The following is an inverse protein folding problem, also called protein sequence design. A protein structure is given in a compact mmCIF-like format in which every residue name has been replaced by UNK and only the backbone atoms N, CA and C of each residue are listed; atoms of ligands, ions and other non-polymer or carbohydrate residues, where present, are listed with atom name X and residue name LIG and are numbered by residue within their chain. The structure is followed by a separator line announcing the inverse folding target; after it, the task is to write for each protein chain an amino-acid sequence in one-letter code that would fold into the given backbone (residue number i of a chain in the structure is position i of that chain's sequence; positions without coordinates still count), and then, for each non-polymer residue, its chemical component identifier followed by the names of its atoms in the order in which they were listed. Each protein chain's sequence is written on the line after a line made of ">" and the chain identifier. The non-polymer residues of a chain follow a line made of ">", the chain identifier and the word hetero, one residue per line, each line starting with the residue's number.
data_IF_027075151030
#
_entry.id   IF_027075151030
#
_cell.length_a   1.000
_cell.length_b   1.000
_cell.length_c   1.000
_cell.angle_alpha   90.00
_cell.angle_beta   90.00
_cell.angle_gamma   90.00
#
_symmetry.space_group_name_H-M   'P 1'
#
loop_
_entity.id
_entity.type
_entity.pdbx_description
1 polymer ?
#
# COMPACT_ATOMS: atom_id res chain seq x y z
N UNK A 1 48.58 -22.64 -24.68
CA UNK A 1 49.16 -22.82 -26.20
C UNK A 1 48.19 -22.32 -27.00
N UNK A 2 47.31 -21.28 -26.61
CA UNK A 2 46.24 -20.79 -27.28
C UNK A 2 45.51 -19.04 -26.73
N UNK A 3 46.66 -18.92 -25.77
CA UNK A 3 45.79 -17.70 -25.27
C UNK A 3 44.34 -17.77 -25.00
N UNK A 4 43.96 -19.00 -24.39
CA UNK A 4 42.62 -19.01 -24.15
C UNK A 4 42.56 -19.44 -22.64
N UNK A 5 41.86 -18.74 -21.66
CA UNK A 5 41.21 -19.03 -20.69
C UNK A 5 40.38 -19.99 -20.53
N UNK A 6 40.86 -21.41 -19.80
CA UNK A 6 40.08 -22.63 -19.39
C UNK A 6 39.70 -22.03 -17.87
N UNK A 7 37.95 -22.07 -17.77
CA UNK A 7 37.69 -22.19 -16.55
C UNK A 7 37.13 -23.10 -15.66
N UNK A 8 37.98 -23.99 -14.41
CA UNK A 8 37.54 -24.88 -13.77
C UNK A 8 36.88 -25.38 -12.21
N UNK A 9 36.40 -24.37 -12.06
CA UNK A 9 35.92 -24.23 -11.17
C UNK A 9 34.10 -23.43 -11.15
N UNK A 10 32.98 -24.08 -11.38
CA UNK A 10 31.47 -23.90 -11.06
C UNK A 10 31.16 -23.96 -9.55
N UNK A 11 31.49 -23.83 -8.82
CA UNK A 11 31.30 -23.96 -7.05
C UNK A 11 30.42 -23.00 -6.69
N UNK A 12 30.75 -21.60 -7.25
CA UNK A 12 30.26 -20.00 -6.76
C UNK A 12 29.49 -19.60 -8.09
N UNK A 13 28.23 -20.23 -8.70
CA UNK A 13 27.43 -19.20 -9.79
C UNK A 13 26.72 -18.66 -9.18
N UNK A 14 25.78 -17.54 -9.68
CA UNK A 14 24.87 -16.62 -9.86
C UNK A 14 23.65 -16.70 -11.11
N UNK A 15 23.00 -16.42 -10.86
CA UNK A 15 22.33 -16.12 -11.98
C UNK A 15 21.49 -14.60 -12.46
N UNK A 16 21.64 -14.07 -13.08
CA UNK A 16 21.45 -11.97 -12.77
C UNK A 16 20.51 -12.59 -14.14
N UNK A 17 19.09 -11.92 -14.10
CA UNK A 17 18.31 -11.37 -14.83
C UNK A 17 18.47 -10.47 -15.94
N UNK A 18 17.36 -10.56 -16.86
CA UNK A 18 17.39 -9.57 -17.94
C UNK A 18 17.74 -8.39 -17.41
N UNK A 19 16.70 -7.96 -16.64
CA UNK A 19 16.63 -6.70 -16.26
C UNK A 19 17.18 -6.11 -15.07
N UNK A 20 17.87 -6.86 -14.57
CA UNK A 20 19.28 -6.75 -13.54
C UNK A 20 20.37 -6.17 -14.38
N UNK A 21 20.28 -6.93 -15.75
CA UNK A 21 21.67 -6.89 -16.47
C UNK A 21 21.73 -5.53 -17.13
N UNK A 22 20.25 -5.31 -17.28
CA UNK A 22 20.14 -4.10 -17.92
C UNK A 22 20.67 -2.73 -17.56
N UNK A 23 20.07 -2.64 -16.08
CA UNK A 23 20.43 -1.78 -14.99
C UNK A 23 21.74 -1.70 -14.91
N UNK A 24 22.36 -2.59 -14.55
CA UNK A 24 23.84 -2.90 -14.50
C UNK A 24 24.43 -2.36 -15.51
N UNK A 25 24.37 -2.21 -16.38
CA UNK A 25 25.03 -1.67 -17.98
C UNK A 25 24.28 -0.35 -17.36
N UNK A 26 23.55 0.04 -18.03
CA UNK A 26 22.67 1.81 -17.15
C UNK A 26 23.68 2.32 -15.91
N UNK A 27 23.78 1.97 -14.96
CA UNK A 27 24.56 2.04 -13.75
C UNK A 27 26.33 2.32 -14.13
N UNK A 28 26.82 1.48 -15.06
CA UNK A 28 28.19 1.06 -15.46
C UNK A 28 28.41 2.95 -16.41
N UNK A 29 27.50 2.99 -17.40
CA UNK A 29 27.30 4.13 -17.81
C UNK A 29 27.30 5.20 -17.29
N UNK A 30 26.27 5.36 -16.90
CA UNK A 30 25.97 6.70 -15.51
C UNK A 30 27.48 7.16 -14.76
N UNK A 31 27.76 5.90 -14.10
CA UNK A 31 29.28 5.91 -13.85
C UNK A 31 30.08 6.61 -14.59
N UNK A 32 30.35 6.25 -15.73
CA UNK A 32 31.14 6.60 -16.64
C UNK A 32 30.90 8.20 -16.98
N UNK A 33 30.21 8.32 -17.41
CA UNK A 33 29.26 9.77 -17.91
C UNK A 33 29.46 10.60 -16.57
N UNK A 34 29.48 10.29 -15.12
CA UNK A 34 29.80 10.92 -14.08
C UNK A 34 28.15 11.35 -13.83
N UNK A 35 27.27 10.75 -14.37
CA UNK A 35 25.64 11.13 -14.54
C UNK A 35 24.86 10.54 -13.22
N UNK A 36 25.19 11.67 -12.17
CA UNK A 36 24.80 10.81 -10.66
C UNK A 36 23.05 11.13 -10.69
N UNK A 37 22.14 11.75 -11.28
CA UNK A 37 21.06 11.72 -11.68
C UNK A 37 20.74 10.62 -12.04
N UNK A 38 21.48 10.20 -13.20
CA UNK A 38 20.71 8.78 -14.28
C UNK A 38 20.74 7.44 -12.88
N UNK A 39 22.35 7.92 -12.50
CA UNK A 39 22.48 6.93 -11.10
C UNK A 39 21.29 6.52 -10.27
N UNK A 40 20.98 7.14 -9.31
CA UNK A 40 19.67 7.49 -8.60
C UNK A 40 18.65 6.89 -9.43
N UNK A 41 18.17 7.56 -10.74
CA UNK A 41 16.93 7.06 -11.49
C UNK A 41 17.13 5.43 -11.29
N UNK A 42 18.06 5.03 -12.04
CA UNK A 42 18.19 3.13 -12.04
C UNK A 42 18.19 2.67 -10.75
N UNK A 43 18.58 3.41 -9.60
CA UNK A 43 18.84 2.76 -7.72
C UNK A 43 17.60 2.58 -7.53
N UNK A 44 16.08 3.60 -7.73
CA UNK A 44 14.71 3.75 -7.20
C UNK A 44 13.97 2.77 -8.60
N UNK A 45 14.69 2.50 -9.86
CA UNK A 45 14.24 1.95 -10.85
C UNK A 45 14.37 0.33 -10.34
N UNK A 46 15.53 0.01 -9.38
CA UNK A 46 15.81 -1.63 -9.23
C UNK A 46 15.08 -1.91 -7.92
N UNK A 47 14.20 -0.98 -7.08
CA UNK A 47 14.03 -0.83 -6.06
C UNK A 47 14.67 -1.14 -4.97
N UNK A 48 16.18 -0.29 -5.52
CA UNK A 48 17.04 -0.23 -3.74
C UNK A 48 16.35 0.80 -3.19
N UNK A 49 16.59 2.20 -3.63
CA UNK A 49 15.72 3.06 -3.03
C UNK A 49 14.72 3.40 -3.07
N UNK A 50 13.38 3.62 -1.80
CA UNK A 50 11.94 4.01 -1.89
C UNK A 50 12.55 5.72 -1.95
N UNK A 51 10.63 5.54 -3.07
CA UNK A 51 10.49 7.43 -3.70
C UNK A 51 10.37 8.16 -2.02
N UNK A 52 10.49 7.89 -1.25
CA UNK A 52 10.56 8.84 -0.19
C UNK A 52 11.74 9.51 0.31
N UNK A 53 12.70 8.72 0.14
CA UNK A 53 13.98 9.22 0.37
C UNK A 53 14.48 10.68 -0.14
N UNK A 54 15.35 11.20 0.85
CA UNK A 54 16.14 12.26 0.05
C UNK A 54 17.45 12.34 -0.77
N UNK A 55 16.51 12.40 -2.14
CA UNK A 55 17.78 12.35 -3.47
C UNK A 55 18.70 13.04 -3.08
N UNK A 56 18.31 14.76 -3.28
CA UNK A 56 19.84 15.24 -2.89
C UNK A 56 20.63 14.82 -2.09
N UNK A 57 20.00 14.83 -0.59
CA UNK A 57 21.19 14.39 0.36
C UNK A 57 21.95 12.70 -0.29
N UNK A 58 21.03 12.20 -0.82
CA UNK A 58 21.95 10.62 -1.24
C UNK A 58 23.10 11.12 -2.34
N UNK A 59 22.36 11.34 -3.45
CA UNK A 59 23.36 12.33 -4.26
C UNK A 59 24.48 13.17 -3.57
N UNK A 60 24.58 13.55 -2.87
CA UNK A 60 25.67 13.98 -2.34
C UNK A 60 26.55 12.81 -1.03
N UNK A 61 26.08 12.61 -0.39
CA UNK A 61 26.57 11.40 0.10
C UNK A 61 27.23 10.06 -1.57
N UNK A 62 26.60 9.85 -2.22
CA UNK A 62 26.97 8.90 -3.43
C UNK A 62 28.03 9.51 -4.24
N UNK A 63 27.89 10.81 -4.90
CA UNK A 63 29.18 11.42 -5.27
C UNK A 63 30.52 11.64 -4.22
N UNK A 64 30.23 11.49 -3.06
CA UNK A 64 31.51 11.97 -1.91
C UNK A 64 31.77 10.33 -1.68
N UNK A 65 31.08 9.42 -2.26
CA UNK A 65 31.39 7.17 -2.23
C UNK A 65 32.55 7.41 -3.83
N UNK A 66 31.83 7.97 -4.97
CA UNK A 66 32.48 7.59 -6.00
C UNK A 66 33.68 8.48 -6.67
N UNK A 67 33.54 9.79 -6.55
CA UNK A 67 34.79 10.76 -7.06
C UNK A 67 36.14 10.20 -6.44
N UNK A 68 36.10 9.92 -5.48
CA UNK A 68 37.34 9.70 -4.76
C UNK A 68 38.19 8.05 -5.52
N UNK A 69 37.93 7.39 -6.68
CA UNK A 69 37.88 6.27 -6.82
C UNK A 69 37.62 6.79 -8.44
N UNK A 70 37.04 7.82 -9.24
CA UNK A 70 37.00 8.12 -10.96
C UNK A 70 38.56 8.14 -11.47
N UNK A 71 38.97 7.77 -12.69
CA UNK A 71 40.07 7.97 -12.84
C UNK A 71 41.22 7.34 -12.73
N UNK A 72 41.11 6.28 -11.49
CA UNK A 72 42.30 6.37 -10.46
C UNK A 72 42.93 4.77 -11.20
N UNK A 73 44.18 4.38 -11.48
CA UNK A 73 44.13 3.25 -11.49
C UNK A 73 43.79 1.76 -10.38
N UNK A 74 43.95 0.87 -10.75
CA UNK A 74 43.68 -0.23 -9.76
C UNK A 74 44.04 -0.64 -8.56
N UNK A 75 45.64 -0.79 -9.03
CA UNK A 75 46.52 -0.23 -7.90
C UNK A 75 46.05 0.75 -6.84
N UNK A 76 45.63 1.54 -6.65
CA UNK A 76 44.52 3.10 -5.85
C UNK A 76 43.35 2.47 -5.37
N UNK A 77 42.65 1.41 -5.99
CA UNK A 77 41.58 1.44 -5.78
C UNK A 77 41.26 -0.21 -4.76
N UNK A 78 40.90 0.07 -3.79
CA UNK A 78 40.73 -1.32 -3.04
C UNK A 78 38.87 -1.53 -2.97
N UNK A 79 38.75 -2.59 -3.60
CA UNK A 79 37.60 -3.12 -3.71
C UNK A 79 36.67 -3.20 -2.82
N UNK A 80 37.32 -3.96 -1.36
CA UNK A 80 36.80 -4.34 -0.11
C UNK A 80 36.65 -2.99 0.46
N UNK A 81 37.27 -1.73 -0.04
CA UNK A 81 36.54 -0.50 1.02
C UNK A 81 35.32 0.12 0.04
N UNK A 82 35.48 0.35 -1.02
CA UNK A 82 34.49 0.70 -2.29
C UNK A 82 33.04 0.00 -1.76
N UNK A 83 33.45 -1.53 -1.73
CA UNK A 83 31.84 -2.18 -1.15
C UNK A 83 31.82 -2.05 0.38
N UNK A 84 32.36 -2.06 1.00
CA UNK A 84 32.08 -1.09 2.86
C UNK A 84 31.56 -0.07 2.48
N UNK A 85 31.82 0.80 1.74
CA UNK A 85 31.15 2.28 1.38
C UNK A 85 30.21 2.19 1.14
N UNK A 86 29.64 1.52 -0.10
CA UNK A 86 28.81 1.09 -1.14
C UNK A 86 27.39 0.50 0.21
N UNK A 87 27.90 -0.56 1.40
CA UNK A 87 27.30 -0.96 1.90
C UNK A 87 26.69 -0.02 3.45
N UNK A 88 27.44 0.66 3.76
CA UNK A 88 27.33 1.87 4.45
C UNK A 88 26.08 2.72 4.53
N UNK A 89 26.34 3.23 2.97
CA UNK A 89 25.82 4.16 2.00
C UNK A 89 24.00 3.75 2.11
N UNK A 90 24.20 1.98 1.52
CA UNK A 90 22.96 1.44 1.40
C UNK A 90 21.88 1.52 3.00
N UNK A 91 22.70 1.36 4.23
CA UNK A 91 22.43 0.84 5.18
C UNK A 91 21.84 2.25 5.81
N UNK A 92 22.47 3.49 5.68
CA UNK A 92 21.98 5.14 5.87
C UNK A 92 20.63 5.32 5.40
N UNK A 93 20.38 4.67 3.98
CA UNK A 93 19.24 5.14 3.29
C UNK A 93 18.22 4.25 3.16
N UNK A 94 18.44 3.05 4.34
CA UNK A 94 17.22 2.05 4.39
C UNK A 94 17.15 0.80 3.29
N UNK A 95 18.37 1.37 2.28
CA UNK A 95 18.08 0.36 0.56
C UNK A 95 18.18 -0.57 0.71
N UNK A 96 17.47 -1.29 -0.55
CA UNK A 96 17.13 -2.73 -0.17
C UNK A 96 18.30 -3.22 -1.14
N UNK A 97 19.17 -4.22 -0.78
CA UNK A 97 20.24 -4.73 -2.28
C UNK A 97 19.53 -6.49 -2.45
N UNK A 98 19.42 -6.56 -3.81
CA UNK A 98 19.17 -7.66 -4.11
C UNK A 98 20.41 -8.60 -3.65
N UNK A 99 20.02 -10.26 -3.75
CA UNK A 99 20.95 -11.38 -3.19
C UNK A 99 22.28 -11.29 -4.74
N UNK A 100 22.18 -10.97 -5.74
CA UNK A 100 22.08 -11.29 -6.95
C UNK A 100 23.45 -10.26 -6.89
N UNK A 101 23.05 -8.70 -6.63
CA UNK A 101 24.20 -8.05 -6.36
C UNK A 101 25.32 -8.08 -5.56
N UNK A 102 24.55 -8.73 -4.04
CA UNK A 102 25.66 -9.38 -3.03
C UNK A 102 26.69 -10.10 -3.83
N UNK A 103 26.48 -11.15 -4.53
CA UNK A 103 27.06 -12.06 -5.08
C UNK A 103 28.22 -11.66 -6.62
N UNK A 104 27.61 -10.88 -6.88
CA UNK A 104 28.18 -9.98 -7.93
C UNK A 104 29.59 -9.28 -7.01
N UNK A 105 28.88 -8.23 -5.97
CA UNK A 105 30.03 -8.23 -5.22
C UNK A 105 31.17 -8.87 -4.92
N UNK A 106 31.17 -10.23 -4.28
CA UNK A 106 32.16 -10.79 -4.09
C UNK A 106 32.68 -11.25 -5.33
N UNK A 107 32.38 -11.18 -6.00
CA UNK A 107 33.08 -11.46 -7.74
C UNK A 107 34.00 -10.76 -8.12
N UNK A 108 33.38 -9.43 -7.79
CA UNK A 108 34.56 -8.22 -8.59
C UNK A 108 35.57 -8.22 -6.72
N UNK A 109 35.63 -8.73 -5.65
CA UNK A 109 36.31 -8.51 -4.56
C UNK A 109 37.33 -9.70 -5.00
N UNK A 110 36.88 -10.78 -5.49
CA UNK A 110 37.79 -12.29 -5.55
C UNK A 110 38.86 -11.96 -6.93
N UNK A 111 38.31 -11.02 -8.14
CA UNK A 111 38.51 -10.94 -9.26
C UNK A 111 39.64 -10.00 -9.00
N UNK A 112 39.65 -8.42 -8.12
CA UNK A 112 40.24 -8.11 -8.34
C UNK A 112 41.97 -7.96 -7.86
N UNK A 113 41.83 -9.07 -6.91
CA UNK A 113 43.04 -9.35 -6.65
C UNK A 113 43.81 -9.91 -8.12
N UNK A 114 43.43 -10.77 -8.78
CA UNK A 114 43.66 -11.21 -9.72
C UNK A 114 44.48 -10.37 -10.83
N UNK A 115 43.43 -9.44 -11.09
CA UNK A 115 43.54 -8.10 -12.08
C UNK A 115 44.56 -7.26 -11.77
N UNK A 116 45.06 -6.84 -10.30
CA UNK A 116 45.75 -6.19 -9.42
C UNK A 116 47.35 -6.79 -10.46
N UNK A 117 47.13 -8.32 -9.85
CA UNK A 117 48.45 -9.11 -9.85
C UNK A 117 48.79 -9.29 -11.74
N UNK A 118 48.00 -9.07 -12.84
CA UNK A 118 48.25 -8.69 -14.13
C UNK A 118 48.24 -7.62 -14.55
N UNK A 119 47.24 -6.39 -14.15
CA UNK A 119 47.35 -5.28 -14.57
C UNK A 119 47.35 -4.31 -13.26
N UNK A 120 48.23 -3.91 -13.24
CA UNK A 120 48.00 -2.95 -11.58
C UNK A 120 47.27 -1.60 -12.11
N UNK A 121 47.79 -0.78 -13.64
CA UNK A 121 47.64 0.37 -14.28
C UNK A 121 46.20 0.40 -14.64
N UNK A 122 45.26 -0.30 -14.85
CA UNK A 122 43.87 -0.62 -15.63
C UNK A 122 43.17 0.53 -15.05
N UNK A 123 42.60 1.33 -15.65
CA UNK A 123 41.28 1.95 -15.53
C UNK A 123 40.14 1.48 -15.63
N UNK A 124 39.60 0.78 -14.77
CA UNK A 124 37.97 -0.22 -15.03
C UNK A 124 37.32 -0.19 -15.49
N UNK A 125 36.73 1.54 -14.90
CA UNK A 125 35.87 2.33 -15.63
C UNK A 125 36.13 2.35 -16.95
N UNK A 126 36.83 2.59 -17.77
CA UNK A 126 36.93 3.21 -19.42
C UNK A 126 37.32 2.05 -20.03
N UNK A 127 38.11 0.54 -19.28
CA UNK A 127 37.94 -0.35 -19.90
C UNK A 127 36.05 -1.27 -19.58
N UNK A 128 35.24 -0.82 -19.32
CA UNK A 128 34.15 -1.76 -19.21
C UNK A 128 33.25 -0.76 -20.14
N UNK A 129 33.56 0.42 -20.30
CA UNK A 129 32.56 1.34 -21.25
C UNK A 129 32.33 0.56 -22.61
N UNK A 130 33.39 -0.36 -23.19
CA UNK A 130 32.18 -0.81 -23.89
C UNK A 130 32.03 -2.08 -24.11
N UNK A 131 31.86 -2.94 -23.45
CA UNK A 131 30.88 -4.03 -22.71
C UNK A 131 29.86 -3.43 -22.26
N UNK A 132 29.64 -2.21 -21.75
CA UNK A 132 28.47 -1.53 -20.70
C UNK A 132 27.80 -1.00 -22.56
N UNK A 133 28.46 -0.20 -23.43
CA UNK A 133 27.74 -0.10 -24.76
C UNK A 133 27.42 -1.14 -25.43
N UNK A 134 27.98 -2.21 -25.71
CA UNK A 134 27.64 -3.45 -26.38
C UNK A 134 26.13 -4.11 -25.77
N UNK A 135 26.51 -4.01 -24.31
CA UNK A 135 25.03 -4.98 -23.61
C UNK A 135 23.67 -3.88 -24.22
N UNK A 136 24.10 -2.66 -23.78
CA UNK A 136 22.69 -1.56 -24.20
C UNK A 136 22.28 -1.84 -26.00
N UNK A 137 23.58 -2.03 -26.43
CA UNK A 137 23.46 -1.59 -27.83
C UNK A 137 22.54 -3.28 -28.87
N UNK A 138 22.90 -4.58 -28.04
CA UNK A 138 22.17 -5.85 -28.07
C UNK A 138 20.61 -5.68 -27.16
N UNK A 139 20.38 -4.88 -26.32
CA UNK A 139 19.03 -4.54 -26.21
C UNK A 139 18.08 -3.72 -26.38
N UNK A 140 18.80 -2.45 -27.28
CA UNK A 140 18.51 -1.72 -28.42
C UNK A 140 18.14 -2.48 -29.58
N UNK A 141 18.14 -3.28 -30.15
CA UNK A 141 18.34 -4.36 -31.11
C UNK A 141 17.24 -4.81 -31.53
N UNK A 142 16.44 -4.73 -32.78
CA UNK A 142 14.96 -5.11 -32.89
C UNK A 142 15.05 -6.37 -32.81
N UNK A 143 15.26 -7.10 -33.15
CA UNK A 143 15.81 -8.60 -32.87
C UNK A 143 14.81 -9.00 -31.61
N UNK A 144 15.78 -8.32 -30.21
CA UNK A 144 15.67 -8.82 -28.87
C UNK A 144 14.21 -7.53 -28.86
N UNK A 145 13.78 -6.30 -29.28
CA UNK A 145 12.90 -5.48 -28.45
C UNK A 145 11.35 -6.43 -29.30
N UNK A 146 11.60 -6.92 -30.11
CA UNK A 146 10.04 -7.66 -31.03
C UNK A 146 10.09 -9.44 -30.05
N UNK A 147 11.10 -9.94 -29.62
CA UNK A 147 11.59 -10.80 -28.55
C UNK A 147 10.74 -10.70 -27.52
N UNK A 148 10.91 -9.30 -26.96
CA UNK A 148 10.55 -9.10 -25.87
C UNK A 148 9.06 -8.70 -26.02
N UNK A 149 8.57 -7.97 -26.70
CA UNK A 149 7.07 -7.63 -27.31
C UNK A 149 6.25 -9.03 -27.71
N UNK A 150 6.75 -10.18 -28.01
CA UNK A 150 6.68 -11.31 -28.01
C UNK A 150 6.04 -11.94 -27.01
N UNK A 151 7.20 -11.95 -26.16
CA UNK A 151 6.94 -12.67 -24.81
C UNK A 151 5.50 -11.67 -23.96
N UNK A 152 5.88 -10.52 -23.80
CA UNK A 152 4.83 -9.62 -23.20
C UNK A 152 3.35 -10.30 -23.41
N UNK A 153 3.18 -10.38 -24.99
CA UNK A 153 2.03 -10.31 -25.62
C UNK A 153 1.64 -11.84 -25.62
N UNK A 154 2.14 -12.69 -25.92
CA UNK A 154 1.68 -14.10 -24.99
C UNK A 154 1.62 -14.00 -23.78
N UNK A 155 2.16 -13.50 -23.00
CA UNK A 155 1.85 -13.38 -21.16
C UNK A 155 0.41 -12.45 -21.24
N UNK A 156 0.10 -11.90 -21.51
CA UNK A 156 -1.09 -10.99 -21.98
C UNK A 156 -2.42 -11.83 -22.58
N UNK A 157 -1.40 -12.77 -23.35
CA UNK A 157 -2.75 -13.99 -24.23
C UNK A 157 -3.12 -14.87 -22.67
N UNK A 158 -2.40 -15.23 -22.14
CA UNK A 158 -2.57 -16.48 -21.36
C UNK A 158 -3.60 -16.01 -20.08
N UNK A 159 -3.66 -14.94 -19.58
CA UNK A 159 -4.41 -13.73 -18.57
C UNK A 159 -5.57 -13.99 -19.35
N UNK A 160 -5.80 -13.30 -20.46
CA UNK A 160 -7.18 -13.48 -20.91
C UNK A 160 -7.81 -14.61 -21.45
N UNK A 161 -7.01 -15.74 -21.62
CA UNK A 161 -7.46 -17.42 -21.56
C UNK A 161 -7.77 -17.31 -20.18
N UNK A 162 -7.22 -17.16 -19.35
CA UNK A 162 -7.89 -17.50 -17.65
C UNK A 162 -9.27 -16.61 -17.22
N UNK A 163 -9.32 -15.16 -17.55
CA UNK A 163 -10.27 -14.16 -16.89
C UNK A 163 -11.87 -15.27 -17.42
N UNK A 164 -12.30 -15.92 -18.32
CA UNK A 164 -13.60 -16.40 -18.81
C UNK A 164 -13.47 -17.44 -17.53
N UNK A 165 -12.78 -18.39 -17.25
CA UNK A 165 -12.81 -19.18 -15.81
C UNK A 165 -13.05 -18.25 -14.83
N UNK A 166 -12.12 -17.46 -14.26
CA UNK A 166 -12.16 -16.51 -13.43
C UNK A 166 -13.55 -16.01 -13.16
N UNK A 167 -14.12 -15.03 -14.32
CA UNK A 167 -15.84 -14.83 -14.16
C UNK A 167 -16.69 -15.74 -14.00
N UNK A 168 -16.40 -16.90 -14.45
CA UNK A 168 -17.66 -18.13 -14.65
C UNK A 168 -17.09 -18.84 -13.15
N UNK A 169 -16.27 -18.29 -12.16
CA UNK A 169 -16.26 -18.75 -11.05
C UNK A 169 -17.44 -17.98 -9.73
N UNK A 170 -16.34 -16.69 -10.44
CA UNK A 170 -17.49 -15.30 -9.30
C UNK A 170 -18.91 -15.50 -9.97
N UNK A 171 -19.53 -15.40 -11.24
CA UNK A 171 -20.77 -15.82 -11.39
C UNK A 171 -21.07 -17.02 -10.68
N UNK A 172 -20.94 -18.21 -10.80
CA UNK A 172 -21.19 -19.73 -10.15
C UNK A 172 -21.37 -19.51 -8.76
N UNK A 173 -20.33 -18.38 -7.95
CA UNK A 173 -20.17 -18.06 -6.46
C UNK A 173 -21.40 -17.36 -6.31
N UNK A 174 -22.01 -16.29 -6.93
CA UNK A 174 -23.07 -15.99 -7.28
C UNK A 174 -24.58 -16.34 -7.08
N UNK A 175 -24.63 -17.16 -8.24
CA UNK A 175 -25.77 -17.38 -8.54
C UNK A 175 -25.87 -18.96 -7.59
N UNK A 176 -24.79 -19.09 -6.89
CA UNK A 176 -25.38 -20.62 -5.82
C UNK A 176 -26.02 -20.01 -4.49
N UNK A 177 -25.88 -18.83 -3.96
CA UNK A 177 -27.17 -18.18 -3.30
C UNK A 177 -26.11 -18.44 -1.77
N UNK A 178 -24.24 -18.20 -1.99
CA UNK A 178 -23.59 -18.03 -1.22
C UNK A 178 -22.90 -16.71 -0.64
N UNK A 179 -23.51 -15.89 -1.26
CA UNK A 179 -23.00 -14.67 -1.36
C UNK A 179 -23.95 -14.36 -0.34
N UNK A 180 -23.31 -14.98 1.40
CA UNK A 180 -23.84 -14.18 2.52
C UNK A 180 -23.11 -12.52 2.47
N UNK A 181 -23.48 -11.51 1.90
CA UNK A 181 -23.04 -9.95 1.99
C UNK A 181 -23.38 -10.20 3.25
N UNK A 182 -22.29 -9.45 4.23
CA UNK A 182 -22.53 -9.60 5.61
C UNK A 182 -22.37 -7.93 5.87
N UNK A 183 -23.84 -7.38 5.61
CA UNK A 183 -24.27 -5.92 5.31
C UNK A 183 -24.47 -5.51 6.58
N UNK A 184 -23.10 -5.21 7.13
CA UNK A 184 -23.10 -4.68 8.05
C UNK A 184 -23.78 -3.19 8.54
N UNK A 185 -25.31 -2.98 8.30
CA UNK A 185 -25.92 -1.86 8.40
C UNK A 185 -25.79 -1.47 9.89
N UNK A 186 -24.71 -0.40 9.81
CA UNK A 186 -24.28 0.28 11.38
C UNK A 186 -25.52 1.39 11.63
N UNK A 187 -26.39 1.45 10.83
CA UNK A 187 -27.12 3.01 10.76
C UNK A 187 -29.10 2.21 10.76
N UNK A 188 -28.90 0.92 10.95
CA UNK A 188 -30.32 0.35 10.58
C UNK A 188 -30.82 0.05 12.44
N UNK A 189 -30.02 -0.40 13.09
CA UNK A 189 -29.89 -0.57 14.60
C UNK A 189 -30.70 0.67 14.98
N UNK A 190 -30.15 2.10 14.46
CA UNK A 190 -30.33 3.91 15.09
C UNK A 190 -31.85 4.01 14.43
N UNK A 191 -32.53 3.19 13.29
CA UNK A 191 -33.77 3.80 12.51
C UNK A 191 -34.36 2.86 13.85
N UNK A 192 -34.31 1.48 14.00
CA UNK A 192 -35.33 0.98 15.03
C UNK A 192 -35.57 1.22 16.36
N UNK A 193 -33.93 1.87 17.15
CA UNK A 193 -34.91 2.66 18.29
C UNK A 193 -35.03 3.75 18.12
N UNK A 194 -34.83 4.76 17.20
CA UNK A 194 -35.60 6.06 17.00
C UNK A 194 -37.42 5.71 16.94
N UNK A 195 -37.26 4.49 16.04
CA UNK A 195 -38.93 4.20 15.21
C UNK A 195 -39.89 4.06 16.85
N UNK A 196 -39.02 2.87 17.61
CA UNK A 196 -39.60 2.69 18.97
C UNK A 196 -39.84 3.61 19.88
N UNK A 197 -38.45 4.87 19.99
CA UNK A 197 -39.22 6.24 20.69
C UNK A 197 -40.08 6.28 19.88
N UNK A 198 -40.46 6.78 19.18
CA UNK A 198 -41.75 7.82 18.36
C UNK A 198 -42.71 6.93 18.43
N UNK A 199 -42.78 5.19 18.92
CA UNK A 199 -43.91 4.88 19.02
C UNK A 199 -44.75 4.76 20.33
N UNK A 200 -43.84 4.30 21.18
CA UNK A 200 -43.85 4.76 22.78
C UNK A 200 -44.55 6.34 23.01
N UNK A 201 -44.06 7.21 22.17
CA UNK A 201 -44.66 8.49 22.75
C UNK A 201 -46.06 9.13 22.23
N UNK A 202 -46.21 8.41 20.74
CA UNK A 202 -47.48 8.03 19.94
C UNK A 202 -48.26 7.47 20.87
N UNK A 203 -48.17 6.30 21.49
CA UNK A 203 -49.01 5.49 22.36
C UNK A 203 -49.26 6.46 23.53
N UNK A 204 -48.39 6.39 24.13
CA UNK A 204 -48.86 7.31 25.69
C UNK A 204 -49.28 8.99 25.13
N UNK A 205 -49.42 9.60 24.36
CA UNK A 205 -50.66 10.65 23.95
C UNK A 205 -51.27 10.71 23.63
N UNK A 206 -51.53 9.34 23.03
CA UNK A 206 -53.00 8.41 22.71
C UNK A 206 -53.77 8.44 24.40
N UNK A 207 -53.68 7.21 24.91
CA UNK A 207 -53.81 7.14 26.34
C UNK A 207 -53.86 8.37 27.28
N UNK A 208 -53.11 9.63 26.85
CA UNK A 208 -53.28 10.69 27.44
C UNK A 208 -54.72 11.41 27.17
N UNK A 209 -54.46 11.51 25.85
CA UNK A 209 -55.72 11.89 25.42
C UNK A 209 -56.88 11.25 25.56
N UNK A 210 -57.29 10.06 25.77
CA UNK A 210 -58.53 9.19 26.31
C UNK A 210 -58.85 9.57 27.47
N UNK A 211 -57.62 9.59 28.39
CA UNK A 211 -57.96 10.22 30.00
C UNK A 211 -58.07 11.13 29.99
N UNK A 212 -58.01 12.55 29.39
CA UNK A 212 -58.49 13.88 28.97
C UNK A 212 -60.05 13.73 28.75
N UNK A 213 -59.94 13.07 27.50
CA UNK A 213 -61.49 12.94 26.96
C UNK A 213 -62.53 12.19 27.82
N UNK A 214 -62.01 11.06 28.62
CA UNK A 214 -63.19 10.22 29.47
C UNK A 214 -63.05 10.96 30.41
N UNK A 215 -62.39 11.85 31.35
CA UNK A 215 -62.19 12.78 32.62
C UNK A 215 -63.41 14.38 32.33
N UNK A 216 -63.48 14.51 30.73
CA UNK A 216 -64.19 15.69 30.51
C UNK A 216 -65.70 15.27 30.32
N UNK A 217 -66.09 14.19 29.92
CA UNK A 217 -66.98 13.54 29.61
C UNK A 217 -67.81 13.19 31.59
N UNK A 218 -66.59 12.66 31.98
CA UNK A 218 -67.73 12.36 33.66
C UNK A 218 -67.60 13.78 34.03
N UNK A 219 -66.97 14.59 33.66
CA UNK A 219 -67.14 15.74 34.84
C UNK A 219 -68.40 16.83 34.45
N UNK A 220 -69.21 16.30 33.23
CA UNK A 220 -70.57 16.74 32.80
C UNK A 220 -71.38 15.66 33.40
N UNK A 221 -71.25 14.44 33.87
CA UNK A 221 -72.41 13.58 34.53
C UNK A 221 -72.92 14.06 35.68
N UNK A 222 -71.88 14.45 36.28
CA UNK A 222 -72.92 15.09 37.98
C UNK A 222 -72.99 13.91 38.55
N UNK A 223 -72.10 13.11 39.01
CA UNK A 223 -72.28 11.81 39.42
C UNK A 223 -71.91 12.26 40.82
N UNK A 224 -72.47 11.89 41.76
CA UNK A 224 -71.71 11.68 43.14
C UNK A 224 -70.28 10.37 43.41
N UNK A 225 -69.54 10.57 44.61
CA UNK A 225 -69.16 11.86 45.16
C UNK A 225 -68.46 12.80 44.37
N UNK A 226 -69.20 14.22 44.90
CA UNK A 226 -67.96 15.48 44.39
C UNK A 226 -67.42 16.09 45.19
N UNK A 227 -65.79 16.47 44.50
CA UNK A 227 -65.26 16.99 45.07
C UNK A 227 -64.59 18.53 44.72
N UNK A 228 -64.73 19.58 45.63
CA UNK A 228 -65.22 20.91 45.20
C UNK A 228 -66.14 21.34 44.12
N UNK A 229 -67.35 20.73 44.40
CA UNK A 229 -68.61 20.69 43.46
C UNK A 229 -68.61 20.11 42.38
N UNK A 230 -67.20 19.52 41.25
CA UNK A 230 -67.07 18.36 40.72
C UNK A 230 -66.73 16.97 40.79
N UNK A 231 -67.66 16.39 40.20
CA UNK A 231 -67.34 14.86 40.07
C UNK A 231 -66.14 14.22 40.31
N UNK A 232 -66.05 13.51 41.43
CA UNK A 232 -64.55 13.38 41.96
C UNK A 232 -63.22 12.62 41.01
N UNK A 233 -64.44 11.13 40.09
CA UNK A 233 -63.55 10.89 39.48
C UNK A 233 -62.72 11.69 38.15
N UNK A 234 -63.69 12.75 37.76
CA UNK A 234 -63.07 13.55 36.27
C UNK A 234 -62.28 14.52 36.95
N UNK A 235 -61.91 14.84 38.25
CA UNK A 235 -61.08 15.33 38.60
C UNK A 235 -59.49 14.80 39.16
N UNK A 236 -59.64 13.19 40.00
CA UNK A 236 -59.02 12.33 39.75
C UNK A 236 -57.90 12.38 38.29
N UNK A 237 -59.00 11.98 37.46
CA UNK A 237 -58.51 11.80 35.87
C UNK A 237 -57.63 12.68 35.11
N UNK A 238 -57.99 14.07 35.37
CA UNK A 238 -57.04 14.98 34.89
C UNK A 238 -56.24 15.54 35.83
N UNK A 239 -56.11 15.15 37.10
CA UNK A 239 -54.59 15.44 37.87
C UNK A 239 -53.88 14.13 36.92
N UNK A 240 -54.40 13.09 37.17
CA UNK A 240 -53.86 11.76 36.41
C UNK A 240 -52.98 12.00 34.81
N UNK A 241 -53.60 12.63 33.80
CA UNK A 241 -53.46 12.89 32.60
C UNK A 241 -52.45 14.04 32.49
N UNK A 242 -52.42 15.11 33.95
CA UNK A 242 -50.91 16.23 33.87
C UNK A 242 -50.31 15.49 34.33
N UNK A 243 -50.12 15.06 35.11
CA UNK A 243 -48.94 14.41 35.52
C UNK A 243 -48.36 13.43 35.00
N UNK A 244 -48.80 12.43 33.71
CA UNK A 244 -48.58 11.90 32.71
C UNK A 244 -48.07 12.45 31.17
N UNK A 245 -49.02 13.88 31.58
CA UNK A 245 -48.25 14.67 30.18
C UNK A 245 -47.26 15.61 30.48
N UNK A 246 -47.21 15.87 31.77
CA UNK A 246 -45.73 16.87 32.16
C UNK A 246 -44.42 15.72 32.34
N UNK A 247 -45.16 14.30 32.81
CA UNK A 247 -43.77 13.60 32.26
C UNK A 247 -43.52 13.28 31.19
N UNK A 248 -44.73 13.23 30.21
CA UNK A 248 -44.35 12.81 28.44
C UNK A 248 -43.33 13.95 27.93
N UNK A 249 -43.62 15.05 28.14
CA UNK A 249 -42.81 16.48 27.92
C UNK A 249 -41.33 16.26 28.22
N UNK A 250 -41.18 15.90 29.87
CA UNK A 250 -39.92 15.96 30.44
C UNK A 250 -39.28 15.13 29.51
N UNK A 251 -39.97 13.25 29.42
CA UNK A 251 -39.14 12.78 28.90
C UNK A 251 -38.67 12.86 27.37
N UNK A 252 -39.63 13.34 26.21
CA UNK A 252 -39.22 13.92 25.14
C UNK A 252 -38.17 15.03 25.37
N UNK A 253 -38.00 16.00 26.08
CA UNK A 253 -36.93 17.27 26.00
C UNK A 253 -35.65 16.16 26.25
N UNK A 254 -35.62 15.63 27.52
CA UNK A 254 -34.86 14.94 27.86
C UNK A 254 -34.32 14.09 27.16
N UNK A 255 -34.70 13.34 26.15
CA UNK A 255 -34.04 12.39 24.95
C UNK A 255 -33.25 13.16 23.87
N UNK A 256 -33.19 14.49 23.94
CA UNK A 256 -31.65 15.38 23.22
C UNK A 256 -32.46 15.20 21.71
N UNK A 257 -33.30 14.99 21.29
CA UNK A 257 -33.54 15.96 19.80
C UNK A 257 -34.94 16.53 19.61
N UNK A 258 -34.84 17.90 19.89
CA UNK A 258 -35.58 18.69 18.97
C UNK A 258 -34.66 19.20 18.46
#
# INVERSE_FOLDING_TARGET
>A
ENNKIGIVDFGIVGKIDDDIMESLANTFLSLIELDYDKLIHEYIRLGLLTEDVDTKAFKNDLQDLIDPYYGKALRQIQAGKILSDVFQLALNYKARVPNELILLGKTFITIEGLARALDPDILILEEAKPFAMELIRKRLSPSYQITKAYRTISDLSDIVKDIPGQLSYILKKVMKDKLKIEFVHSGLDRLIMDMDKSSNRLSFSLIISAIVIGSSVVMLSGKEPLLFGFPMLGVIGYIVAGLLGLWLAISILRSGRL
#
